data_IF_654776675481
#
_entry.id   IF_654776675481
#
_cell.length_a   1.000
_cell.length_b   1.000
_cell.length_c   1.000
_cell.angle_alpha   90.00
_cell.angle_beta   90.00
_cell.angle_gamma   90.00
#
_symmetry.space_group_name_H-M   'P 1'
#
loop_
_entity.id
_entity.type
_entity.pdbx_description
1 polymer ?
#
# COMPACT_ATOMS: atom_id res chain seq x y z
N UNK A 1 -6.12 -13.96 -19.85
CA UNK A 1 -5.32 -13.98 -19.22
C UNK A 1 -4.94 -12.07 -19.09
N UNK A 2 -5.26 -11.32 -18.13
CA UNK A 2 -5.03 -9.90 -18.11
C UNK A 2 -4.47 -9.78 -17.25
N UNK A 3 -3.19 -9.17 -17.53
CA UNK A 3 -2.69 -8.29 -16.27
C UNK A 3 -2.21 -8.57 -15.18
N UNK A 4 -1.96 -10.07 -14.81
CA UNK A 4 -1.47 -10.33 -13.44
C UNK A 4 0.18 -9.41 -13.35
N UNK A 5 0.10 -8.98 -11.91
CA UNK A 5 1.11 -8.34 -11.51
C UNK A 5 1.62 -9.46 -10.69
N UNK A 6 3.24 -9.28 -10.77
CA UNK A 6 3.94 -10.16 -9.85
C UNK A 6 4.69 -9.48 -8.40
N UNK A 7 4.53 -10.02 -7.54
CA UNK A 7 5.42 -9.61 -6.37
C UNK A 7 6.46 -10.23 -6.36
N UNK A 8 7.91 -10.08 -6.46
CA UNK A 8 9.43 -11.23 -6.05
C UNK A 8 9.04 -10.88 -4.39
N UNK A 9 8.90 -11.99 -3.81
CA UNK A 9 9.51 -11.84 -1.86
C UNK A 9 9.91 -13.31 -1.35
N UNK A 10 11.30 -13.01 -1.10
CA UNK A 10 11.50 -13.48 -0.19
C UNK A 10 11.08 -13.52 1.34
N UNK A 11 10.56 -14.21 1.77
CA UNK A 11 9.82 -14.60 3.38
C UNK A 11 11.16 -14.70 4.39
N UNK A 12 12.29 -15.52 3.79
CA UNK A 12 13.49 -15.26 4.79
C UNK A 12 14.00 -13.94 5.02
N UNK A 13 13.79 -12.90 3.70
CA UNK A 13 14.58 -11.50 3.45
C UNK A 13 13.47 -10.95 5.07
N UNK A 14 12.32 -11.39 4.19
CA UNK A 14 10.88 -10.82 5.12
C UNK A 14 11.08 -10.38 6.71
N UNK A 15 11.39 -11.77 7.05
CA UNK A 15 11.33 -11.76 8.47
C UNK A 15 12.45 -11.66 9.31
N UNK A 16 13.92 -11.28 8.67
CA UNK A 16 15.03 -10.37 8.97
C UNK A 16 14.58 -9.23 9.14
N UNK A 17 14.25 -8.26 7.86
CA UNK A 17 13.53 -6.97 7.98
C UNK A 17 12.25 -6.83 8.71
N UNK A 18 11.42 -7.76 9.54
CA UNK A 18 10.71 -7.59 10.40
C UNK A 18 11.34 -7.61 12.17
N UNK A 19 12.19 -8.11 12.26
CA UNK A 19 13.13 -8.44 13.45
C UNK A 19 14.02 -6.52 13.61
N UNK A 20 14.01 -6.32 12.72
CA UNK A 20 14.99 -5.06 12.74
C UNK A 20 14.18 -3.53 12.80
N UNK A 21 14.55 -3.54 14.13
CA UNK A 21 14.09 -2.05 14.72
C UNK A 21 14.93 -0.66 14.58
N UNK A 22 15.69 -0.38 14.00
CA UNK A 22 16.91 0.38 13.67
C UNK A 22 16.34 0.83 12.18
N UNK A 23 15.88 2.26 12.08
CA UNK A 23 15.47 2.40 10.21
C UNK A 23 17.04 2.60 9.70
N UNK A 24 18.17 2.56 10.43
CA UNK A 24 19.41 3.04 9.60
C UNK A 24 19.68 1.65 9.40
N UNK A 25 19.82 0.70 10.08
CA UNK A 25 19.99 -0.86 9.64
C UNK A 25 19.41 -1.18 8.63
N UNK A 26 18.44 -1.10 8.29
CA UNK A 26 16.81 -1.41 7.68
C UNK A 26 17.25 -1.15 6.59
N UNK A 27 17.72 -0.11 6.26
CA UNK A 27 18.11 0.93 4.95
C UNK A 27 19.49 0.31 4.22
N UNK A 28 20.46 0.30 5.24
CA UNK A 28 21.44 -0.76 4.69
C UNK A 28 21.44 -2.23 3.86
N UNK A 29 20.76 -2.87 4.57
CA UNK A 29 19.92 -3.99 4.81
C UNK A 29 19.61 -4.20 2.94
N UNK A 30 18.86 -3.22 3.19
CA UNK A 30 18.01 -3.35 1.96
C UNK A 30 19.09 -2.74 0.84
N UNK A 31 19.27 -2.30 1.00
CA UNK A 31 20.64 -1.23 -0.19
C UNK A 31 21.29 -2.20 -0.49
N UNK A 32 22.49 -3.48 0.42
CA UNK A 32 22.93 -4.68 0.14
C UNK A 32 22.74 -5.41 -0.81
N UNK A 33 21.23 -5.92 -0.82
CA UNK A 33 20.47 -6.62 -1.72
C UNK A 33 19.66 -6.02 -2.77
N UNK A 34 20.11 -4.85 -3.06
CA UNK A 34 19.93 -3.98 -3.92
C UNK A 34 17.98 -3.35 -4.12
N UNK A 35 17.78 -3.42 -2.76
CA UNK A 35 16.18 -3.48 -2.49
C UNK A 35 15.86 -1.94 -1.95
N UNK A 36 15.01 -0.88 -2.23
CA UNK A 36 14.31 0.51 -1.99
C UNK A 36 13.36 0.26 -0.55
N UNK A 37 12.74 -1.06 -0.72
CA UNK A 37 11.86 -1.55 0.63
C UNK A 37 11.49 -2.49 0.83
N UNK A 38 10.72 -3.16 1.65
CA UNK A 38 10.21 -4.20 1.70
C UNK A 38 9.29 -4.94 0.81
N UNK A 39 9.42 -6.16 0.35
CA UNK A 39 8.46 -6.73 -0.25
C UNK A 39 6.71 -6.77 0.16
N UNK A 40 6.76 -6.63 1.29
CA UNK A 40 5.30 -7.00 2.19
C UNK A 40 5.01 -5.09 1.70
N UNK A 41 5.58 -3.94 1.58
CA UNK A 41 4.96 -3.27 1.37
C UNK A 41 4.22 -3.12 0.04
N UNK A 42 4.91 -3.67 -0.90
CA UNK A 42 4.18 -3.92 -2.31
C UNK A 42 2.84 -4.74 -1.97
N UNK A 43 2.85 -5.72 -0.60
CA UNK A 43 1.85 -7.03 -1.41
C UNK A 43 0.41 -5.77 -0.76
N UNK A 44 0.22 -4.68 0.09
CA UNK A 44 -1.22 -4.28 0.65
C UNK A 44 -1.02 -2.69 0.08
N UNK A 45 -2.31 -2.61 -0.74
CA UNK A 45 -2.66 -0.86 -0.99
C UNK A 45 -4.15 -1.51 -1.07
N UNK A 46 -4.68 0.07 -0.25
CA UNK A 46 -5.95 0.08 -0.19
C UNK A 46 -6.55 1.32 -1.22
N UNK A 47 -7.58 1.17 -1.69
CA UNK A 47 -8.44 2.55 -2.09
C UNK A 47 -9.24 3.39 -1.32
N UNK A 48 -8.69 4.69 -1.15
CA UNK A 48 -9.54 5.47 0.43
C UNK A 48 -10.17 6.33 -0.79
N UNK A 49 -11.25 6.51 0.07
CA UNK A 49 -12.56 7.79 -0.27
C UNK A 49 -13.25 8.28 0.78
N UNK A 50 -12.90 9.49 1.04
CA UNK A 50 -13.46 10.25 2.22
C UNK A 50 -14.86 10.23 2.06
N UNK A 51 -15.37 10.14 3.38
CA UNK A 51 -16.76 9.70 3.34
C UNK A 51 -17.52 11.65 2.86
N UNK A 52 -16.96 12.20 2.81
CA UNK A 52 -17.72 13.91 2.90
C UNK A 52 -17.62 13.92 0.65
N UNK A 53 -16.69 12.98 -0.17
CA UNK A 53 -16.64 12.92 -0.83
C UNK A 53 -17.52 12.22 -1.62
N UNK A 54 -17.61 10.67 -0.76
CA UNK A 54 -18.53 9.93 -1.26
C UNK A 54 -19.99 10.70 -0.58
N UNK A 55 -20.19 11.57 0.23
CA UNK A 55 -21.52 11.83 0.28
C UNK A 55 -21.95 13.01 -0.92
N UNK A 56 -20.79 14.07 -1.33
CA UNK A 56 -20.93 14.66 -2.53
C UNK A 56 -21.44 14.33 -3.84
N UNK A 57 -20.55 13.35 -4.32
CA UNK A 57 -20.46 12.38 -5.75
C UNK A 57 -21.00 11.13 -5.85
N UNK A 58 -21.39 10.42 -4.84
CA UNK A 58 -22.92 9.59 -4.86
C UNK A 58 -22.34 8.05 -4.90
N UNK A 59 -21.02 8.38 -5.99
CA UNK A 59 -20.61 6.64 -7.11
C UNK A 59 -19.03 6.97 -7.06
N UNK A 60 -18.84 5.80 -6.64
CA UNK A 60 -17.51 5.27 -7.07
C UNK A 60 -16.53 5.84 -8.42
N UNK A 61 -17.80 5.75 -9.51
CA UNK A 61 -16.72 6.21 -10.66
C UNK A 61 -16.76 7.77 -10.43
N UNK A 62 -18.00 8.34 -9.89
CA UNK A 62 -17.45 9.75 -10.48
C UNK A 62 -16.50 10.53 -9.25
N UNK A 63 -16.21 9.72 -8.13
CA UNK A 63 -15.21 10.11 -7.19
C UNK A 63 -13.91 10.12 -8.31
N UNK A 64 -13.38 8.86 -8.61
CA UNK A 64 -12.93 8.88 -9.54
C UNK A 64 -12.78 9.39 -10.66
N UNK A 65 -13.82 9.84 -11.17
CA UNK A 65 -13.40 11.07 -11.78
C UNK A 65 -13.31 12.60 -11.66
N UNK A 66 -13.87 12.84 -10.81
CA UNK A 66 -13.12 13.90 -9.70
C UNK A 66 -11.66 13.89 -9.45
N UNK A 67 -11.07 12.62 -9.48
CA UNK A 67 -9.60 12.49 -8.66
C UNK A 67 -9.46 12.57 -7.11
N UNK A 68 -11.05 12.08 -6.57
CA UNK A 68 -11.05 11.86 -4.97
C UNK A 68 -10.97 10.64 -4.35
N UNK A 69 -10.50 9.87 -5.22
CA UNK A 69 -9.59 8.19 -4.65
C UNK A 69 -8.36 8.28 -4.91
N UNK A 70 -7.84 8.21 -3.59
CA UNK A 70 -6.42 8.05 -3.45
C UNK A 70 -6.06 6.51 -3.21
N UNK A 71 -4.61 6.13 -3.51
CA UNK A 71 -4.28 4.80 -3.35
C UNK A 71 -3.50 5.02 -2.48
N UNK A 72 -3.97 4.53 -1.19
CA UNK A 72 -2.34 4.00 0.16
C UNK A 72 -1.96 3.17 0.85
N UNK A 73 -0.92 3.14 0.56
CA UNK A 73 0.07 2.11 1.13
C UNK A 73 -0.05 1.37 2.85
N UNK A 74 0.77 0.61 3.54
CA UNK A 74 0.66 0.51 4.92
C UNK A 74 1.18 1.19 5.58
N UNK A 75 1.79 2.10 5.03
CA UNK A 75 1.80 3.45 6.32
C UNK A 75 0.92 4.50 6.30
N UNK A 76 -0.27 4.28 5.57
CA UNK A 76 -1.23 5.31 5.85
C UNK A 76 -1.60 5.05 7.15
N UNK A 77 -1.90 6.06 7.81
CA UNK A 77 -2.86 6.37 9.13
C UNK A 77 -4.36 6.62 8.74
N UNK A 78 -4.89 5.97 8.79
CA UNK A 78 -6.85 5.52 8.85
C UNK A 78 -7.42 7.03 9.83
N UNK A 79 -8.18 7.74 9.15
CA UNK A 79 -9.04 8.60 9.13
C UNK A 79 -10.23 8.48 9.87
N UNK A 80 -10.97 8.81 10.71
CA UNK A 80 -12.42 8.78 10.60
C UNK A 80 -13.05 9.07 8.98
N UNK A 81 -14.22 8.39 8.98
CA UNK A 81 -14.99 8.24 7.95
C UNK A 81 -14.44 8.19 6.49
N UNK A 82 -13.02 7.41 6.55
CA UNK A 82 -12.43 6.75 5.31
C UNK A 82 -13.37 5.32 5.11
N UNK A 83 -13.12 5.40 3.87
CA UNK A 83 -14.12 4.51 2.88
C UNK A 83 -12.81 3.73 2.10
N UNK A 84 -12.32 2.76 2.91
CA UNK A 84 -11.47 1.81 2.30
C UNK A 84 -11.61 0.56 1.93
N UNK A 85 -11.46 0.34 0.15
CA UNK A 85 -10.85 -0.61 -0.23
C UNK A 85 -9.51 -1.70 -0.35
N UNK A 86 -9.41 -2.61 0.50
CA UNK A 86 -8.36 -3.16 0.31
C UNK A 86 -7.72 -4.07 -0.88
N UNK A 87 -6.78 -3.90 -1.22
CA UNK A 87 -6.49 -4.51 -3.05
C UNK A 87 -5.32 -5.71 -2.11
N UNK A 88 -5.59 -6.93 -2.06
CA UNK A 88 -4.79 -7.64 -1.84
C UNK A 88 -4.55 -8.47 -3.37
N UNK A 89 -2.84 -8.54 -3.38
CA UNK A 89 -2.36 -9.30 -4.99
C UNK A 89 -2.51 -8.50 -6.05
N UNK A 90 -2.59 -7.00 -5.73
CA UNK A 90 -1.87 -6.26 -7.11
C UNK A 90 -1.01 -5.88 -7.82
#
# INVERSE_FOLDING_TARGET
>A
AEGAQVVLVSAAIEEQIADMEDPEEKEMFLGEYGLTESGLNKLIRAEVIKLADYQEYKTEVKIKEAGKMAVEGKDYVVQDGDIMHFRFNV
#
